data_IF_477002159272
#
_entry.id   IF_477002159272
#
_cell.length_a   1.000
_cell.length_b   1.000
_cell.length_c   1.000
_cell.angle_alpha   90.00
_cell.angle_beta   90.00
_cell.angle_gamma   90.00
#
_symmetry.space_group_name_H-M   'P 1'
#
loop_
_entity.id
_entity.type
_entity.pdbx_description
1 polymer ?
#
# COMPACT_ATOMS: atom_id res chain seq x y z
N UNK A 1 -21.30 -5.88 7.93
CA UNK A 1 -20.24 -4.89 7.21
C UNK A 1 -19.89 -5.40 5.53
N UNK A 2 -20.42 -5.50 4.86
CA UNK A 2 -19.39 -6.04 3.47
C UNK A 2 -18.59 -5.63 3.29
N UNK A 3 -17.09 -6.09 2.84
CA UNK A 3 -15.79 -5.55 2.43
C UNK A 3 -15.52 -6.29 1.01
N UNK A 4 -15.38 -5.55 0.30
CA UNK A 4 -15.08 -5.74 -1.55
C UNK A 4 -13.39 -5.07 -1.56
N UNK A 5 -13.02 -5.27 -2.41
CA UNK A 5 -11.58 -5.35 -2.89
C UNK A 5 -11.76 -5.65 -4.68
N UNK A 6 -11.44 -4.31 -5.24
CA UNK A 6 -11.54 -4.24 -6.84
C UNK A 6 -10.64 -3.75 -7.47
N UNK A 7 -10.19 -4.43 -8.42
CA UNK A 7 -8.73 -3.83 -9.07
C UNK A 7 -9.70 -2.86 -9.96
N UNK A 8 -9.18 -1.80 -10.33
CA UNK A 8 -9.70 -0.21 -10.58
C UNK A 8 -8.79 -0.31 -12.40
N UNK A 9 -10.29 0.67 -13.07
CA UNK A 9 -9.11 0.77 -14.13
C UNK A 9 -9.00 2.35 -14.64
N UNK A 10 -8.85 2.91 -15.82
CA UNK A 10 -8.88 4.14 -15.86
C UNK A 10 -9.73 4.95 -15.54
N UNK A 11 -11.11 4.75 -15.95
CA UNK A 11 -12.53 5.39 -15.32
C UNK A 11 -12.84 5.67 -13.90
N UNK A 12 -12.19 4.45 -12.94
CA UNK A 12 -12.18 4.80 -11.80
C UNK A 12 -10.76 5.04 -11.00
N UNK A 13 -9.71 5.52 -11.61
CA UNK A 13 -8.60 5.79 -11.14
C UNK A 13 -8.86 7.18 -10.37
N UNK A 14 -9.86 7.91 -10.63
CA UNK A 14 -10.04 9.08 -9.87
C UNK A 14 -10.19 9.57 -8.24
N UNK A 15 -10.62 7.50 -8.00
CA UNK A 15 -11.36 7.65 -6.72
C UNK A 15 -10.19 7.23 -6.08
N UNK A 16 -9.17 6.61 -5.99
CA UNK A 16 -7.50 6.06 -5.65
C UNK A 16 -7.00 7.60 -5.78
N UNK A 17 -7.05 8.44 -7.15
CA UNK A 17 -6.09 9.74 -6.09
C UNK A 17 -6.85 10.72 -5.66
N UNK A 18 -8.18 10.77 -5.26
CA UNK A 18 -8.54 11.39 -4.06
C UNK A 18 -8.21 11.32 -3.06
N UNK A 19 -8.13 9.79 -2.82
CA UNK A 19 -7.57 9.17 -1.41
C UNK A 19 -5.98 9.27 -1.06
N UNK A 20 -5.36 9.45 -2.30
CA UNK A 20 -4.02 9.93 -1.88
C UNK A 20 -3.30 10.69 -1.27
N UNK A 21 -4.02 11.90 -1.17
CA UNK A 21 -3.43 12.95 -0.42
C UNK A 21 -4.08 12.96 1.50
N UNK A 22 -5.12 12.10 1.35
CA UNK A 22 -5.16 11.28 2.89
C UNK A 22 -4.19 10.76 3.76
N UNK A 23 -2.93 9.20 1.98
CA UNK A 23 -2.51 8.29 2.71
C UNK A 23 -1.24 9.40 3.08
N UNK A 24 -1.04 10.43 2.40
CA UNK A 24 0.26 11.31 2.34
C UNK A 24 0.21 12.02 3.54
N UNK A 25 -1.26 12.29 4.12
CA UNK A 25 -1.20 13.33 5.43
C UNK A 25 -0.84 11.96 6.52
N UNK A 26 -1.41 10.92 6.52
CA UNK A 26 -1.29 9.76 7.60
C UNK A 26 -0.02 9.37 7.55
N UNK A 27 0.90 9.11 6.24
CA UNK A 27 2.43 8.97 6.64
C UNK A 27 3.05 10.01 7.39
N UNK A 28 2.66 10.99 6.82
CA UNK A 28 3.49 12.57 7.05
C UNK A 28 3.76 12.12 8.99
N UNK A 29 2.62 11.42 9.65
CA UNK A 29 2.69 11.46 11.23
C UNK A 29 3.57 10.04 11.71
N UNK A 30 3.86 9.13 10.64
CA UNK A 30 4.79 8.48 10.87
C UNK A 30 6.66 9.01 10.53
N UNK A 31 6.46 9.81 9.66
CA UNK A 31 7.55 10.24 9.05
C UNK A 31 7.98 11.92 9.61
N UNK A 32 7.21 12.28 10.52
CA UNK A 32 7.27 13.64 10.92
C UNK A 32 7.89 14.82 10.20
N UNK A 33 6.48 14.52 8.56
CA UNK A 33 6.84 15.19 7.65
C UNK A 33 5.69 16.38 7.28
N UNK A 34 6.28 17.89 7.21
CA UNK A 34 5.12 18.70 7.03
C UNK A 34 4.71 18.69 5.64
N UNK A 35 3.74 19.19 5.73
CA UNK A 35 3.54 19.88 3.89
C UNK A 35 3.96 21.01 3.24
N UNK A 36 4.16 21.10 1.99
CA UNK A 36 4.85 21.86 1.32
C UNK A 36 4.81 23.65 1.06
N UNK A 37 5.15 24.67 0.87
CA UNK A 37 4.66 26.12 1.43
C UNK A 37 2.48 26.20 0.54
N UNK A 38 2.43 24.98 0.07
CA UNK A 38 1.25 25.26 -0.71
C UNK A 38 0.19 24.48 0.46
N UNK A 39 0.33 23.83 1.16
CA UNK A 39 -0.05 22.48 2.28
C UNK A 39 -0.08 21.56 1.47
N UNK A 40 0.31 20.76 0.88
CA UNK A 40 0.20 19.78 -0.33
C UNK A 40 1.23 18.62 0.31
N UNK A 41 0.97 17.86 0.97
CA UNK A 41 1.54 16.70 1.79
C UNK A 41 2.65 15.82 0.38
N UNK A 42 3.60 16.81 -0.51
CA UNK A 42 4.16 16.89 -1.06
C UNK A 42 6.31 16.71 -1.17
N UNK A 43 6.62 17.06 -1.39
CA UNK A 43 8.41 17.19 -1.09
C UNK A 43 8.97 18.48 -2.28
N UNK A 44 8.33 18.61 -3.08
CA UNK A 44 8.46 19.67 -4.26
C UNK A 44 7.35 20.80 -3.97
N UNK A 45 7.83 22.07 -4.11
CA UNK A 45 6.65 23.13 -3.86
C UNK A 45 6.31 23.21 -5.32
N UNK A 46 6.88 22.51 -6.56
CA UNK A 46 6.16 22.81 -7.55
C UNK A 46 4.43 22.03 -7.89
N UNK A 47 4.11 20.81 -6.94
CA UNK A 47 2.95 21.08 -6.31
C UNK A 47 2.16 21.74 -5.61
N UNK A 48 1.94 23.07 -6.34
CA UNK A 48 0.65 23.96 -6.15
C UNK A 48 -0.68 23.91 -5.74
N UNK A 49 -0.90 22.27 -6.15
CA UNK A 49 -2.70 22.12 -6.15
C UNK A 49 -2.55 20.55 -6.05
N UNK A 50 -3.67 20.29 -5.37
CA UNK A 50 -3.69 18.34 -5.93
C UNK A 50 -3.97 18.33 -7.30
N UNK A 51 -4.51 18.88 -8.06
CA UNK A 51 -4.16 18.73 -9.63
C UNK A 51 -2.91 18.34 -10.08
N UNK A 52 -1.50 19.30 -9.51
CA UNK A 52 -0.67 18.92 -9.60
C UNK A 52 0.25 16.98 -9.59
N UNK A 53 -0.55 16.78 -8.31
CA UNK A 53 -0.22 15.49 -7.15
C UNK A 53 -0.68 14.65 -8.31
N UNK A 54 -2.14 14.95 -8.92
CA UNK A 54 -2.78 13.92 -9.64
C UNK A 54 -2.28 12.90 -10.88
N UNK A 55 -1.49 13.69 -11.35
CA UNK A 55 -0.77 12.74 -12.57
C UNK A 55 0.33 12.63 -12.69
N UNK A 56 0.49 12.03 -10.98
CA UNK A 56 1.76 11.47 -11.02
C UNK A 56 1.40 9.85 -10.97
N UNK A 57 -0.09 9.81 -10.06
CA UNK A 57 -0.27 8.36 -10.16
C UNK A 57 -0.53 7.61 -11.74
N UNK A 58 -0.74 8.41 -12.84
CA UNK A 58 -1.13 7.73 -13.62
C UNK A 58 -0.72 6.98 -14.35
N UNK A 59 0.50 6.64 -13.63
CA UNK A 59 1.47 5.02 -13.73
C UNK A 59 0.76 3.91 -13.81
N UNK A 60 -0.15 4.23 -12.54
CA UNK A 60 -0.52 3.01 -12.07
C UNK A 60 -1.49 2.27 -13.15
N UNK A 61 -2.61 2.73 -14.03
CA UNK A 61 -3.48 2.25 -15.13
C UNK A 61 -2.23 3.00 -16.22
N UNK A 62 -1.36 2.76 -16.42
CA UNK A 62 -0.79 2.55 -17.94
C UNK A 62 -0.12 1.01 -17.62
N UNK A 63 0.34 0.84 -17.15
CA UNK A 63 0.82 -0.76 -17.14
C UNK A 63 -0.25 -2.12 -16.82
N UNK A 64 -1.45 -2.47 -17.32
CA UNK A 64 -2.18 -3.38 -16.84
C UNK A 64 -1.35 -4.43 -17.33
N UNK A 65 -1.54 -5.58 -16.23
CA UNK A 65 -1.28 -6.88 -15.83
C UNK A 65 0.37 -6.74 -15.10
N UNK A 66 0.75 -5.32 -14.95
CA UNK A 66 2.03 -5.32 -14.07
C UNK A 66 1.53 -4.55 -12.77
N UNK A 67 1.22 -3.43 -13.03
CA UNK A 67 0.73 -2.46 -11.97
C UNK A 67 -0.87 -2.70 -11.93
N UNK A 68 -1.17 -3.10 -10.71
CA UNK A 68 -2.32 -3.77 -9.68
C UNK A 68 -2.93 -2.59 -8.80
N UNK A 69 -4.15 -1.65 -9.30
CA UNK A 69 -4.18 -0.49 -7.98
C UNK A 69 -5.61 -1.13 -7.98
N UNK A 70 -5.99 -1.70 -6.25
CA UNK A 70 -7.07 -2.17 -6.25
C UNK A 70 -7.79 -1.04 -5.19
N UNK A 71 -8.66 -0.42 -5.07
CA UNK A 71 -9.64 -0.05 -3.86
C UNK A 71 -10.72 -0.86 -2.90
N UNK A 72 -9.74 -0.64 -2.04
CA UNK A 72 -10.97 -1.19 -0.79
C UNK A 72 -12.45 -0.51 -0.21
N UNK A 73 -13.42 -1.53 -0.45
CA UNK A 73 -14.64 -0.98 -0.66
C UNK A 73 -15.17 -1.26 1.10
N UNK A 74 -16.08 -0.35 1.55
CA UNK A 74 -16.43 -1.02 2.26
C UNK A 74 -18.46 -0.40 2.39
N UNK A 75 -19.30 -1.33 2.55
CA UNK A 75 -20.55 -0.71 1.77
C UNK A 75 -20.56 -0.36 0.84
N UNK A 76 -19.76 -0.75 -0.24
CA UNK A 76 -19.17 -0.20 -1.62
C UNK A 76 -19.03 1.31 -1.49
N UNK A 77 -18.82 2.03 -0.31
CA UNK A 77 -18.02 3.20 0.12
C UNK A 77 -16.23 3.32 0.28
N UNK A 78 -15.89 3.80 -0.87
CA UNK A 78 -13.95 3.60 -0.77
C UNK A 78 -13.67 4.20 -0.01
N UNK A 79 -12.62 3.48 0.98
CA UNK A 79 -11.98 3.55 2.01
C UNK A 79 -11.03 3.39 2.94
N UNK A 80 -10.32 2.96 1.22
CA UNK A 80 -8.93 2.23 1.46
C UNK A 80 -8.01 1.64 0.05
N UNK A 81 -7.05 1.70 0.13
CA UNK A 81 -6.49 1.12 -1.72
C UNK A 81 -5.07 0.08 -1.39
N UNK A 82 -4.72 -0.42 -2.16
CA UNK A 82 -3.87 -1.37 -2.11
C UNK A 82 -3.09 -1.27 -3.73
N UNK A 83 -1.71 -0.85 -4.13
CA UNK A 83 -1.14 -0.82 -4.51
C UNK A 83 0.09 -1.57 -4.99
N UNK A 84 -0.27 -3.22 -5.85
CA UNK A 84 0.51 -3.96 -6.30
C UNK A 84 1.20 -3.83 -6.97
N UNK A 85 2.75 -3.75 -7.11
CA UNK A 85 3.75 -3.69 -8.73
C UNK A 85 4.36 -5.30 -8.84
N UNK A 86 4.67 -5.69 -9.64
CA UNK A 86 5.07 -6.73 -10.36
C UNK A 86 6.60 -6.69 -11.08
N UNK A 87 7.27 -7.80 -11.43
CA UNK A 87 8.71 -7.17 -12.61
C UNK A 87 7.96 -6.73 -13.59
N UNK A 88 9.02 -5.04 -13.95
CA UNK A 88 10.43 -4.96 -13.44
C UNK A 88 10.04 -3.99 -11.80
N UNK A 89 9.06 -4.25 -11.13
CA UNK A 89 9.03 -2.52 -10.50
C UNK A 89 9.07 -3.58 -9.09
N UNK A 90 9.70 -4.31 -8.84
CA UNK A 90 10.01 -5.15 -7.60
C UNK A 90 11.71 -5.60 -7.40
N UNK A 91 11.48 -6.43 -6.36
CA UNK A 91 13.39 -7.02 -6.46
C UNK A 91 12.95 -7.69 -7.33
N UNK A 92 14.31 -8.50 -7.71
CA UNK A 92 14.85 -9.97 -8.65
C UNK A 92 14.39 -11.05 -7.44
N UNK A 93 13.63 -12.03 -8.15
CA UNK A 93 12.87 -13.34 -7.30
C UNK A 93 11.72 -12.94 -6.83
N UNK A 94 11.00 -11.80 -6.87
CA UNK A 94 9.75 -11.29 -6.30
C UNK A 94 9.07 -11.14 -7.24
N UNK A 95 7.37 -11.86 -7.03
CA UNK A 95 6.92 -12.14 -8.03
C UNK A 95 5.42 -10.53 -7.85
N UNK A 96 5.65 -10.33 -6.76
CA UNK A 96 4.35 -9.25 -6.19
C UNK A 96 4.72 -8.35 -5.20
N UNK A 97 5.07 -6.97 -5.24
CA UNK A 97 5.25 -6.37 -4.03
C UNK A 97 3.86 -5.50 -3.56
N UNK A 98 3.78 -5.71 -1.98
CA UNK A 98 2.83 -4.21 -2.50
C UNK A 98 3.82 -3.01 -1.59
N UNK A 99 3.30 -2.17 -2.94
CA UNK A 99 3.93 -0.94 -3.44
C UNK A 99 3.78 0.29 -2.33
N UNK A 100 2.27 0.32 -1.99
CA UNK A 100 1.22 0.94 -1.34
C UNK A 100 0.02 0.15 -0.81
N UNK A 101 -0.20 1.17 0.87
CA UNK A 101 -1.49 0.21 1.59
C UNK A 101 -2.04 1.28 2.65
N UNK A 102 -3.07 1.64 1.75
CA UNK A 102 -3.76 2.76 2.98
C UNK A 102 -5.01 2.71 3.08
N UNK A 103 -5.74 2.35 4.82
CA UNK A 103 -7.13 2.62 5.03
C UNK A 103 -7.28 3.64 5.68
N UNK A 104 -8.52 4.24 5.89
CA UNK A 104 -8.81 5.22 6.76
C UNK A 104 -9.08 5.25 7.76
N UNK A 105 -8.62 6.18 8.66
CA UNK A 105 -8.12 5.90 10.47
C UNK A 105 -9.80 5.74 11.23
N UNK A 106 -10.78 5.99 10.51
CA UNK A 106 -11.90 5.30 11.51
C UNK A 106 -12.15 4.66 11.20
N UNK A 107 -11.83 3.61 10.39
CA UNK A 107 -11.88 1.90 9.95
C UNK A 107 -10.57 1.31 10.94
N UNK A 108 -10.15 1.61 11.30
CA UNK A 108 -9.01 0.80 12.02
C UNK A 108 -8.94 -0.09 13.31
N UNK A 109 -8.38 -0.99 13.37
CA UNK A 109 -8.80 -1.69 14.56
C UNK A 109 -9.97 -2.66 14.51
N UNK A 110 -10.83 -3.07 13.15
CA UNK A 110 -12.10 -3.72 12.83
C UNK A 110 -11.38 -4.39 11.72
N UNK A 111 -9.87 -4.81 11.34
CA UNK A 111 -9.71 -6.02 11.14
C UNK A 111 -10.07 -5.90 9.42
N UNK A 112 -10.09 -4.51 9.29
CA UNK A 112 -10.70 -4.37 7.59
C UNK A 112 -9.50 -4.62 6.78
N UNK A 113 -8.28 -3.68 7.44
CA UNK A 113 -7.05 -4.01 6.61
C UNK A 113 -6.29 -5.39 6.05
N UNK A 114 -6.29 -5.84 7.15
CA UNK A 114 -6.11 -7.39 7.26
C UNK A 114 -7.25 -8.10 5.87
N UNK A 115 -8.26 -8.35 6.14
CA UNK A 115 -9.26 -8.78 5.41
C UNK A 115 -8.63 -8.35 3.63
N UNK A 116 -8.64 -7.27 3.43
CA UNK A 116 -8.63 -6.66 2.38
C UNK A 116 -7.38 -7.44 2.03
N UNK A 117 -5.98 -7.11 2.79
CA UNK A 117 -4.65 -7.76 2.19
C UNK A 117 -4.79 -9.26 1.84
N UNK A 118 -5.37 -10.05 2.96
CA UNK A 118 -5.82 -11.40 2.61
C UNK A 118 -6.32 -11.74 1.30
N UNK A 119 -7.25 -10.84 1.11
CA UNK A 119 -8.12 -11.15 -0.32
C UNK A 119 -6.86 -10.56 -1.77
N UNK A 120 -6.32 -9.43 -1.58
CA UNK A 120 -5.34 -9.29 -2.72
C UNK A 120 -3.87 -10.44 -2.54
N UNK A 121 -3.26 -11.11 -1.68
CA UNK A 121 -2.69 -12.49 -1.46
C UNK A 121 -3.35 -13.46 -2.31
N UNK A 122 -4.45 -13.69 -2.01
CA UNK A 122 -5.22 -14.79 -2.22
C UNK A 122 -5.31 -14.90 -4.34
N UNK A 123 -5.53 -13.77 -4.30
CA UNK A 123 -5.84 -12.95 -5.91
C UNK A 123 -4.65 -13.62 -6.54
N UNK A 124 -3.31 -13.88 -6.09
CA UNK A 124 -1.87 -14.03 -6.75
C UNK A 124 -1.26 -14.30 -5.85
N UNK A 125 -0.76 -15.79 -6.94
CA UNK A 125 0.16 -17.07 -6.43
C UNK A 125 1.52 -16.67 -6.62
N UNK A 126 2.68 -16.78 -5.78
CA UNK A 126 3.90 -16.25 -5.99
C UNK A 126 4.62 -15.89 -4.48
N UNK A 127 5.90 -15.22 -4.78
CA UNK A 127 6.79 -14.73 -3.70
C UNK A 127 6.36 -13.43 -3.88
N UNK A 128 6.45 -12.98 -2.88
CA UNK A 128 5.49 -11.61 -2.19
C UNK A 128 6.85 -11.30 -1.26
N UNK A 129 6.74 -9.94 -1.57
CA UNK A 129 7.25 -8.71 -0.63
C UNK A 129 6.66 -7.55 -0.16
N UNK A 130 7.09 -6.98 1.10
CA UNK A 130 6.29 -5.98 1.15
C UNK A 130 7.92 -4.87 2.55
N UNK A 131 7.65 -4.14 2.32
CA UNK A 131 8.39 -2.66 3.16
C UNK A 131 7.77 -2.07 4.27
N UNK A 132 8.05 -1.83 5.53
CA UNK A 132 7.31 -0.74 6.38
C UNK A 132 8.80 0.09 6.88
N UNK A 133 8.32 0.88 7.56
CA UNK A 133 9.27 2.14 8.20
C UNK A 133 9.80 0.99 9.62
N UNK A 134 11.25 0.91 9.83
CA UNK A 134 11.41 0.36 11.06
C UNK A 134 12.05 1.19 12.05
N UNK A 135 11.66 2.62 12.06
CA UNK A 135 11.64 3.58 12.75
C UNK A 135 10.33 3.20 14.25
N UNK A 136 10.62 3.37 15.20
CA UNK A 136 9.48 3.10 16.71
C UNK A 136 8.24 4.41 16.17
N UNK A 137 8.14 5.86 15.92
CA UNK A 137 7.21 6.06 15.32
C UNK A 137 6.32 5.16 14.80
N UNK A 138 6.62 4.41 13.59
CA UNK A 138 5.98 3.45 12.62
C UNK A 138 5.65 2.19 13.63
N UNK A 139 5.78 1.93 15.24
CA UNK A 139 5.24 0.66 15.80
C UNK A 139 4.35 -0.04 15.23
N UNK A 140 2.81 0.83 15.16
CA UNK A 140 1.28 0.59 14.85
C UNK A 140 1.57 -0.18 13.26
N UNK A 141 2.14 0.62 12.14
CA UNK A 141 2.34 -0.37 10.63
C UNK A 141 3.16 -1.67 10.80
N UNK A 142 4.56 -1.43 11.62
CA UNK A 142 5.05 -2.57 11.81
C UNK A 142 4.24 -4.14 12.93
N UNK A 143 3.30 -3.59 14.02
CA UNK A 143 2.40 -4.25 14.24
C UNK A 143 1.46 -5.17 13.50
N UNK A 144 0.81 -4.04 12.33
CA UNK A 144 -0.29 -4.32 11.63
C UNK A 144 0.20 -5.17 10.81
N UNK A 145 1.83 -5.34 9.77
CA UNK A 145 2.60 -6.07 9.04
C UNK A 145 2.77 -7.68 9.58
N UNK A 146 3.23 -7.84 10.74
CA UNK A 146 3.68 -8.44 11.58
C UNK A 146 2.38 -9.68 11.66
N UNK A 147 1.59 -8.78 11.72
CA UNK A 147 0.30 -9.78 12.32
C UNK A 147 -0.89 -10.28 11.11
N UNK A 148 -0.65 -9.29 9.94
CA UNK A 148 -1.19 -9.51 8.76
C UNK A 148 -0.55 -10.54 7.96
N UNK A 149 0.78 -10.74 7.81
CA UNK A 149 2.05 -11.51 7.05
C UNK A 149 1.44 -13.19 8.15
N UNK A 150 2.00 -12.87 9.01
CA UNK A 150 2.51 -14.21 10.14
C UNK A 150 0.46 -14.70 9.98
N UNK A 151 -0.73 -14.21 10.48
CA UNK A 151 -1.78 -14.73 9.96
C UNK A 151 -2.26 -15.47 8.38
N UNK A 152 -1.46 -14.62 7.39
CA UNK A 152 -1.90 -15.31 6.23
C UNK A 152 -0.84 -16.34 5.96
N UNK A 153 0.09 -16.56 6.32
CA UNK A 153 1.44 -17.58 6.03
C UNK A 153 1.04 -18.49 6.77
N UNK A 154 0.59 -18.47 8.14
CA UNK A 154 0.48 -19.07 9.44
C UNK A 154 1.91 -19.47 10.35
N UNK A 155 2.61 -18.41 9.62
CA UNK A 155 4.14 -18.24 10.53
C UNK A 155 4.94 -18.46 9.74
N UNK A 156 4.87 -19.12 8.31
CA UNK A 156 5.72 -19.02 7.27
C UNK A 156 5.74 -18.04 6.43
N UNK A 157 6.74 -16.92 7.03
CA UNK A 157 7.31 -16.19 6.58
C UNK A 157 9.06 -15.55 6.91
N UNK A 158 9.68 -14.55 5.94
CA UNK A 158 10.87 -13.98 6.61
C UNK A 158 10.63 -12.20 6.99
N UNK A 159 11.01 -11.85 8.36
CA UNK A 159 11.56 -10.44 8.47
C UNK A 159 12.98 -9.97 9.21
N UNK A 160 12.98 -9.19 8.62
CA UNK A 160 14.82 -8.83 8.39
C UNK A 160 14.03 -6.83 8.24
N UNK A 161 15.77 -6.46 8.31
CA UNK A 161 16.26 -4.81 8.23
C UNK A 161 16.89 -4.76 7.24
N UNK A 162 16.93 -4.30 6.79
CA UNK A 162 17.66 -3.76 5.26
C UNK A 162 17.73 -2.78 4.33
N UNK A 163 18.49 -2.87 3.67
CA UNK A 163 18.50 -1.65 2.15
C UNK A 163 17.86 -1.76 1.39
N UNK A 164 17.13 -0.82 0.93
CA UNK A 164 16.34 -1.33 -0.45
C UNK A 164 16.03 -0.06 -1.38
N UNK A 165 15.38 -0.46 -2.20
CA UNK A 165 15.30 1.22 -3.09
C UNK A 165 14.71 2.11 -2.55
N UNK A 166 13.51 1.85 -1.36
CA UNK A 166 13.17 2.84 -0.79
C UNK A 166 14.23 3.25 0.61
N UNK A 167 15.49 2.88 0.76
CA UNK A 167 16.15 3.29 2.35
C UNK A 167 16.17 2.02 2.75
N UNK A 168 16.46 2.66 4.23
CA UNK A 168 16.53 1.59 5.09
C UNK A 168 15.44 0.72 5.82
N UNK A 169 14.49 -0.48 5.52
CA UNK A 169 13.37 -0.71 6.13
C UNK A 169 13.06 -2.01 6.95
N UNK A 170 11.76 -2.35 7.43
CA UNK A 170 11.53 -3.73 7.71
C UNK A 170 10.88 -4.30 6.34
N UNK A 171 11.16 -5.65 6.27
CA UNK A 171 11.42 -6.29 5.03
C UNK A 171 10.52 -7.60 5.56
N UNK A 172 9.06 -7.79 5.18
CA UNK A 172 8.60 -8.93 4.97
C UNK A 172 8.62 -9.68 3.48
N UNK A 173 8.99 -10.66 3.86
CA UNK A 173 8.60 -11.97 2.25
C UNK A 173 8.20 -13.01 2.84
N UNK A 174 7.13 -13.56 1.98
CA UNK A 174 7.01 -14.74 1.98
C UNK A 174 6.50 -15.50 0.37
N UNK A 175 6.11 -17.03 0.58
CA UNK A 175 5.36 -17.58 -0.78
C UNK A 175 3.71 -18.35 -0.77
N UNK A 176 3.23 -18.03 -1.31
CA UNK A 176 2.17 -18.97 -1.42
C UNK A 176 1.60 -19.43 -2.62
N UNK A 177 2.75 -19.91 -3.49
CA UNK A 177 2.21 -20.91 -4.54
C UNK A 177 1.79 -21.55 -4.29
N UNK A 178 1.53 -22.34 -3.26
CA UNK A 178 1.54 -24.16 -2.80
C UNK A 178 -0.08 -23.87 -1.88
N UNK A 179 -0.62 -22.20 -1.56
CA UNK A 179 -1.69 -22.76 -1.09
C UNK A 179 -2.84 -22.63 -1.51
#
# INVERSE_FOLDING_TARGET
MKLDVQLTDKNEAYIIKNLYPLYLYDLSGHYGLLPNMHGIYEESNDFRTLKDQYDIQNIWWKKPGVLFPYIILVNEIPVGFILIATPPHCNKGIDYFVNEFFLIQSLRGQGIAERAANIVFSQHKGTWELFTNPLEKNVVGQKFWRKTVSNYTKGAYIEENGETFDGHKLIFRFNNSEK
#
